data_IF_835792582802
#
_entry.id   IF_835792582802
#
_cell.length_a   1.000
_cell.length_b   1.000
_cell.length_c   1.000
_cell.angle_alpha   90.00
_cell.angle_beta   90.00
_cell.angle_gamma   90.00
#
_symmetry.space_group_name_H-M   'P 1'
#
loop_
_entity.id
_entity.type
_entity.pdbx_description
1 polymer ?
#
# COMPACT_ATOMS: atom_id res chain seq x y z
N UNK A 1 6.36 17.81 27.26
CA UNK A 1 7.54 17.21 26.54
C UNK A 1 7.18 17.01 25.34
N UNK A 2 7.51 17.65 24.50
CA UNK A 2 7.53 17.12 23.10
C UNK A 2 8.32 15.63 22.75
N UNK A 3 7.26 14.68 22.27
CA UNK A 3 7.87 13.56 21.99
C UNK A 3 8.46 13.90 20.91
N UNK A 4 9.82 13.53 20.28
CA UNK A 4 10.72 13.31 19.50
C UNK A 4 10.00 12.70 18.04
N UNK A 5 9.56 14.13 17.41
CA UNK A 5 8.58 13.71 16.72
C UNK A 5 9.60 12.96 15.01
N UNK A 6 9.71 11.85 15.32
CA UNK A 6 10.78 11.23 14.40
C UNK A 6 10.55 11.24 12.44
N UNK A 7 11.17 11.58 12.38
CA UNK A 7 11.48 11.61 10.79
C UNK A 7 10.19 11.51 10.10
N UNK A 8 9.32 11.72 9.57
CA UNK A 8 8.33 11.65 8.84
C UNK A 8 9.29 10.53 7.75
N UNK A 9 8.50 9.32 7.77
CA UNK A 9 8.75 8.47 6.65
C UNK A 9 7.35 8.09 6.25
N UNK A 10 7.86 8.03 4.46
CA UNK A 10 6.71 7.17 3.53
C UNK A 10 7.34 6.01 2.62
N UNK A 11 6.86 5.10 2.81
CA UNK A 11 6.52 3.30 1.99
C UNK A 11 5.93 4.03 1.01
N UNK A 12 5.92 3.76 -0.10
CA UNK A 12 5.12 3.74 -1.33
C UNK A 12 5.96 2.58 -2.55
N UNK A 13 5.18 1.47 -2.76
CA UNK A 13 5.96 0.83 -4.26
C UNK A 13 4.90 -0.42 -4.55
N UNK A 14 5.37 -1.31 -5.32
CA UNK A 14 4.83 -2.35 -5.84
C UNK A 14 5.78 -3.32 -4.95
N UNK A 15 5.23 -3.80 -3.86
CA UNK A 15 5.57 -5.13 -3.01
C UNK A 15 5.36 -6.30 -3.42
N UNK A 16 4.67 -6.60 -4.36
CA UNK A 16 4.16 -7.65 -5.28
C UNK A 16 3.99 -8.61 -3.97
N UNK A 17 3.38 -8.89 -2.97
CA UNK A 17 3.14 -9.60 -1.99
C UNK A 17 1.83 -10.06 -1.67
N UNK A 18 1.37 -11.20 -2.92
CA UNK A 18 0.33 -11.54 -2.91
C UNK A 18 -0.93 -11.82 -2.03
N UNK A 19 -2.06 -11.60 -1.37
CA UNK A 19 -2.50 -11.50 -1.01
C UNK A 19 -4.48 -11.92 -1.13
N UNK A 20 -5.15 -13.04 -0.98
CA UNK A 20 -5.88 -13.23 -1.48
C UNK A 20 -7.53 -12.00 -1.13
N UNK A 21 -7.58 -11.08 0.05
CA UNK A 21 -8.20 -9.45 -0.27
C UNK A 21 -7.25 -9.09 -0.82
N UNK A 22 -6.42 -8.30 -1.48
CA UNK A 22 -6.04 -7.67 -2.85
C UNK A 22 -6.08 -8.09 -4.11
N UNK A 23 -6.76 -9.10 -4.07
CA UNK A 23 -7.05 -9.65 -5.65
C UNK A 23 -6.38 -10.79 -6.09
N UNK A 24 -5.65 -11.02 -5.22
CA UNK A 24 -4.78 -12.59 -5.81
C UNK A 24 -5.55 -13.74 -5.18
N UNK A 25 -5.14 -14.92 -5.84
CA UNK A 25 -6.17 -16.34 -5.48
C UNK A 25 -5.57 -16.77 -4.40
N UNK A 26 -4.09 -16.49 -4.23
CA UNK A 26 -3.84 -16.96 -3.14
C UNK A 26 -2.71 -16.21 -2.10
N UNK A 27 -3.00 -16.39 -0.74
CA UNK A 27 -1.90 -15.39 0.26
C UNK A 27 -0.36 -15.82 0.28
N UNK A 28 0.53 -15.40 -0.31
CA UNK A 28 2.15 -15.48 0.08
C UNK A 28 2.79 -15.67 1.43
N UNK A 29 3.85 -16.28 1.48
CA UNK A 29 4.74 -16.18 2.38
C UNK A 29 5.54 -14.46 3.03
N UNK A 30 5.41 -13.83 1.49
CA UNK A 30 6.02 -12.68 1.22
C UNK A 30 5.10 -11.71 2.28
N UNK A 31 3.35 -11.83 1.99
CA UNK A 31 2.40 -10.74 2.71
C UNK A 31 2.52 -11.19 4.34
N UNK A 32 2.45 -12.52 4.62
CA UNK A 32 3.16 -12.74 6.04
C UNK A 32 3.98 -11.93 6.78
N UNK A 33 5.25 -12.10 6.18
CA UNK A 33 6.15 -11.52 7.21
C UNK A 33 6.50 -9.80 6.58
N UNK A 34 5.59 -9.41 5.85
CA UNK A 34 5.57 -7.49 5.20
C UNK A 34 4.37 -7.45 6.98
N UNK A 35 3.23 -7.82 6.97
CA UNK A 35 2.10 -7.81 7.94
C UNK A 35 3.37 -8.18 9.04
N UNK A 36 4.13 -9.16 9.69
CA UNK A 36 4.74 -9.09 10.68
C UNK A 36 5.49 -8.12 10.75
N UNK A 37 6.14 -7.68 9.79
CA UNK A 37 7.19 -6.55 9.99
C UNK A 37 5.98 -5.18 10.75
N UNK A 38 5.09 -5.12 10.03
CA UNK A 38 4.65 -3.61 10.15
C UNK A 38 4.15 -3.84 11.41
N UNK A 39 3.42 -4.88 11.67
CA UNK A 39 2.86 -5.13 13.11
C UNK A 39 4.19 -5.07 14.36
N UNK A 40 5.42 -5.39 14.17
CA UNK A 40 6.15 -5.40 15.35
C UNK A 40 6.77 -3.79 15.11
N UNK A 41 6.89 -2.80 14.35
CA UNK A 41 6.61 -1.50 13.94
C UNK A 41 5.54 -1.23 14.59
N UNK A 42 5.59 -0.56 15.80
CA UNK A 42 4.56 0.42 16.39
C UNK A 42 4.22 2.09 15.57
N UNK A 43 5.37 2.24 15.09
CA UNK A 43 5.23 3.56 14.40
C UNK A 43 4.62 3.03 12.86
N UNK A 44 4.45 2.83 12.20
CA UNK A 44 4.41 2.08 11.00
C UNK A 44 2.87 1.73 11.00
N UNK A 45 2.03 2.45 10.18
CA UNK A 45 0.45 2.33 9.54
C UNK A 45 0.18 2.10 8.01
N UNK A 46 -0.52 1.10 7.35
CA UNK A 46 -1.05 0.94 6.04
C UNK A 46 -2.04 2.28 5.97
N UNK A 47 -1.76 2.94 5.06
CA UNK A 47 -2.96 3.40 4.06
C UNK A 47 -3.56 3.17 2.93
N UNK A 48 -3.22 1.49 2.35
CA UNK A 48 -3.65 1.13 1.24
C UNK A 48 -4.63 0.31 1.32
N UNK A 49 -5.86 0.82 0.75
CA UNK A 49 -7.75 0.22 1.24
C UNK A 49 -7.43 -1.01 -0.22
N UNK A 50 -7.57 -2.00 0.38
CA UNK A 50 -7.59 -3.38 -0.70
C UNK A 50 -8.68 -3.39 -1.85
N UNK A 51 -9.69 -2.75 -1.06
CA UNK A 51 -10.77 -2.79 -2.32
C UNK A 51 -11.46 -1.49 -3.18
N UNK A 52 -10.16 -1.27 -3.34
CA UNK A 52 -9.70 -0.61 -4.67
C UNK A 52 -8.43 -1.04 -5.49
N UNK A 53 -9.02 -1.67 -6.55
CA UNK A 53 -7.43 -2.15 -7.33
C UNK A 53 -6.82 -1.66 -8.02
N UNK A 54 -5.69 -1.63 -7.77
CA UNK A 54 -4.32 -0.75 -8.06
C UNK A 54 -3.40 -1.52 -9.47
N UNK A 55 -3.77 -2.72 -9.96
CA UNK A 55 -3.48 -3.51 -10.90
C UNK A 55 -4.62 -3.77 -12.00
N UNK A 56 -4.54 -3.58 -13.15
CA UNK A 56 -6.00 -4.21 -14.14
C UNK A 56 -5.85 -5.48 -13.88
N UNK A 57 -4.87 -6.20 -14.06
CA UNK A 57 -3.96 -7.69 -14.92
C UNK A 57 -4.11 -7.66 -15.94
N UNK A 58 -4.28 -8.97 -16.49
CA UNK A 58 -3.92 -9.54 -18.42
C UNK A 58 -4.46 -10.81 -18.30
N UNK A 59 -4.37 -11.60 -19.47
CA UNK A 59 -5.23 -12.85 -19.52
C UNK A 59 -4.99 -13.63 -18.97
N UNK A 60 -4.07 -13.59 -17.62
CA UNK A 60 -3.05 -14.56 -16.86
C UNK A 60 -3.67 -14.04 -15.88
N UNK A 61 -3.30 -12.89 -14.66
CA UNK A 61 -3.44 -12.60 -14.03
C UNK A 61 -4.56 -11.56 -14.06
N UNK A 62 -5.40 -11.77 -13.03
CA UNK A 62 -6.45 -10.96 -12.25
C UNK A 62 -6.60 -9.89 -11.94
N UNK A 63 -7.16 -8.68 -11.67
CA UNK A 63 -6.95 -7.45 -11.45
C UNK A 63 -6.60 -8.03 -10.17
N UNK A 64 -5.78 -6.58 -8.92
CA UNK A 64 -5.46 -6.46 -8.11
C UNK A 64 -4.39 -5.04 -7.25
N UNK A 65 -4.08 -5.40 -6.24
CA UNK A 65 -3.51 -4.59 -5.07
C UNK A 65 -2.42 -4.74 -4.81
N UNK A 66 -1.11 -5.01 -6.04
CA UNK A 66 0.28 -5.21 -5.39
C UNK A 66 0.82 -3.54 -4.62
N UNK A 67 0.48 -2.73 -4.82
CA UNK A 67 0.88 -1.27 -4.10
C UNK A 67 0.80 -1.17 -2.81
N UNK A 68 2.15 -1.55 -1.96
CA UNK A 68 1.64 -1.15 -0.98
C UNK A 68 2.08 0.72 -0.23
N UNK A 69 1.00 1.39 0.84
CA UNK A 69 2.10 2.65 0.83
C UNK A 69 1.05 2.33 2.55
N UNK A 70 2.76 2.42 3.13
CA UNK A 70 3.05 2.91 4.40
C UNK A 70 3.17 4.12 5.14
N UNK A 71 2.69 4.42 6.05
CA UNK A 71 3.27 6.36 6.22
C UNK A 71 4.10 5.67 7.83
N UNK A 72 4.87 6.59 8.55
CA UNK A 72 5.42 6.12 10.13
C UNK A 72 5.15 8.35 10.36
N UNK A 73 3.77 8.75 10.31
CA UNK A 73 3.68 10.17 10.07
C UNK A 73 2.52 10.45 11.58
N UNK A 74 2.49 11.63 11.80
CA UNK A 74 1.83 11.79 13.41
C UNK A 74 0.86 12.95 13.00
N UNK A 75 0.96 13.45 11.16
CA UNK A 75 -0.70 14.37 10.63
C UNK A 75 -1.62 13.28 10.43
N UNK A 76 -2.10 14.10 9.75
CA UNK A 76 -3.21 13.09 8.63
C UNK A 76 -2.38 12.92 7.14
N UNK A 77 -3.16 11.53 6.60
CA UNK A 77 -3.04 11.18 5.26
C UNK A 77 -4.22 10.85 4.68
N UNK A 78 -4.02 10.29 3.71
CA UNK A 78 -4.69 10.17 2.45
C UNK A 78 -4.12 9.65 1.62
N UNK A 79 -4.67 8.49 0.85
CA UNK A 79 -4.52 7.95 -0.47
C UNK A 79 -5.57 7.83 -0.89
N UNK A 80 -5.80 7.49 -2.81
CA UNK A 80 -6.46 7.43 -3.78
C UNK A 80 -5.79 7.05 -4.33
N UNK A 81 -6.59 6.05 -5.57
CA UNK A 81 -6.42 5.48 -6.45
C UNK A 81 -7.05 6.26 -7.50
N UNK A 82 -6.40 6.67 -8.72
CA UNK A 82 -6.72 7.88 -9.40
C UNK A 82 -7.80 7.17 -10.83
N UNK A 83 -7.37 5.97 -11.02
CA UNK A 83 -8.26 4.88 -12.09
C UNK A 83 -7.34 5.97 -13.09
N UNK A 84 -6.33 6.18 -13.56
CA UNK A 84 -5.74 6.83 -14.68
C UNK A 84 -4.88 5.38 -15.37
N UNK A 85 -5.35 5.02 -16.13
CA UNK A 85 -4.63 4.00 -16.95
C UNK A 85 -4.09 4.69 -18.15
N UNK A 86 -2.70 5.09 -18.03
CA UNK A 86 -1.74 5.55 -18.44
C UNK A 86 -1.12 4.82 -19.64
N UNK A 87 -1.64 3.42 -20.40
CA UNK A 87 -1.28 2.61 -21.09
C UNK A 87 -0.34 0.98 -19.70
N UNK A 88 -0.04 1.35 -18.77
CA UNK A 88 0.40 0.22 -18.23
C UNK A 88 -0.44 -0.03 -17.54
N UNK A 89 -0.40 -1.86 -16.96
CA UNK A 89 -1.25 -2.80 -16.46
C UNK A 89 -1.26 -2.40 -14.90
N UNK A 90 -0.49 -0.95 -14.31
CA UNK A 90 -0.78 -0.37 -12.57
C UNK A 90 -1.43 0.99 -12.81
N UNK A 91 -2.36 1.35 -11.93
CA UNK A 91 -3.26 2.89 -12.09
C UNK A 91 -2.35 3.05 -11.63
N UNK A 92 -2.34 4.76 -11.39
CA UNK A 92 -1.54 5.70 -10.86
C UNK A 92 -2.53 6.31 -9.47
N UNK A 93 -1.54 6.24 -8.14
CA UNK A 93 -1.98 6.62 -6.97
C UNK A 93 -1.91 8.09 -6.45
N UNK A 94 -2.37 8.51 -6.05
CA UNK A 94 -2.33 9.57 -5.18
C UNK A 94 -1.63 9.58 -3.97
N UNK A 95 -0.91 10.30 -3.35
CA UNK A 95 -1.13 10.20 -1.61
C UNK A 95 -1.01 12.01 -1.07
N UNK A 96 -1.59 12.25 0.09
CA UNK A 96 -1.64 13.55 0.27
C UNK A 96 -1.14 13.44 1.82
N UNK A 97 -0.27 13.98 2.40
CA UNK A 97 0.43 14.27 3.98
C UNK A 97 -0.57 15.63 3.95
N UNK A 98 -0.60 15.61 5.43
CA UNK A 98 -1.59 17.08 5.74
C UNK A 98 0.01 17.71 6.71
N UNK A 99 0.14 18.97 6.83
CA UNK A 99 1.23 18.99 7.84
C UNK A 99 0.31 19.92 9.14
#
# INVERSE_FOLDING_TARGET
MAADAGIPLIVAGDLNAPRSSWGYVEDSLKVAFICKAIQDNLMLYTITYPGFLTRLGDSVTGPSTPELSLVAYGGKSSRRNMGEDLGFDHLTISMTLHA
#
